data_IF_812877077982
#
_entry.id   IF_812877077982
#
_cell.length_a   1.000
_cell.length_b   1.000
_cell.length_c   1.000
_cell.angle_alpha   90.00
_cell.angle_beta   90.00
_cell.angle_gamma   90.00
#
_symmetry.space_group_name_H-M   'P 1'
#
loop_
_entity.id
_entity.type
_entity.pdbx_description
1 polymer ?
#
# COMPACT_ATOMS: atom_id res chain seq x y z
N UNK A 1 0.78 19.93 -15.73
CA UNK A 1 2.31 20.27 -15.04
C UNK A 1 3.05 20.90 -15.68
N UNK A 2 3.78 21.76 -15.67
CA UNK A 2 5.16 22.27 -16.04
C UNK A 2 5.96 21.70 -15.83
N UNK A 3 7.01 19.85 -16.13
CA UNK A 3 7.76 19.56 -15.43
C UNK A 3 9.14 19.38 -16.83
N UNK A 4 10.06 20.34 -16.23
CA UNK A 4 11.00 20.37 -17.52
C UNK A 4 12.18 19.32 -17.38
N UNK A 5 12.58 18.97 -16.17
CA UNK A 5 13.53 18.60 -15.42
C UNK A 5 12.98 17.31 -14.85
N UNK A 6 13.65 16.25 -14.17
CA UNK A 6 13.43 14.82 -13.44
C UNK A 6 13.89 16.14 -12.04
N UNK A 7 14.14 17.02 -11.76
CA UNK A 7 14.42 17.53 -10.28
C UNK A 7 13.26 18.47 -9.79
N UNK A 8 12.41 18.87 -11.32
CA UNK A 8 11.03 19.66 -11.47
C UNK A 8 10.19 18.39 -10.38
N UNK A 9 10.14 17.22 -10.87
CA UNK A 9 9.50 16.46 -10.03
C UNK A 9 10.04 16.37 -8.85
N UNK A 10 10.51 16.23 -8.43
CA UNK A 10 11.03 16.19 -6.69
C UNK A 10 10.40 17.16 -5.77
N UNK A 11 10.76 18.50 -6.04
CA UNK A 11 10.27 19.68 -5.93
C UNK A 11 8.73 20.07 -6.58
N UNK A 12 8.05 19.62 -7.07
CA UNK A 12 6.82 19.92 -7.20
C UNK A 12 5.62 19.64 -5.81
N UNK A 13 5.51 20.65 -5.56
CA UNK A 13 4.22 21.01 -4.41
C UNK A 13 3.30 19.29 -4.29
N UNK A 14 2.40 19.81 -5.42
CA UNK A 14 1.75 18.55 -5.91
C UNK A 14 2.30 17.43 -5.67
N UNK A 15 3.14 16.83 -6.15
CA UNK A 15 3.58 15.18 -5.97
C UNK A 15 4.65 15.44 -4.40
N UNK A 16 4.91 16.36 -3.71
CA UNK A 16 5.07 15.87 -2.39
C UNK A 16 3.78 15.99 -1.85
N UNK A 17 2.89 16.53 -1.45
CA UNK A 17 1.64 16.38 -0.98
C UNK A 17 1.09 14.79 -1.31
N UNK A 18 1.20 14.19 -2.54
CA UNK A 18 1.06 13.18 -2.76
C UNK A 18 1.60 12.05 -2.66
N UNK A 19 3.18 12.08 -2.69
CA UNK A 19 3.78 11.53 -1.68
C UNK A 19 3.78 11.04 0.11
N UNK A 20 3.54 12.55 0.97
CA UNK A 20 3.41 12.26 1.98
C UNK A 20 1.93 11.60 2.55
N UNK A 21 0.93 12.01 1.95
CA UNK A 21 -0.23 11.53 2.09
C UNK A 21 -0.12 9.48 1.73
N UNK A 22 0.50 9.34 0.66
CA UNK A 22 1.21 7.76 0.70
C UNK A 22 1.60 7.29 1.95
N UNK A 23 2.76 7.96 2.89
CA UNK A 23 3.92 7.83 3.15
C UNK A 23 2.97 7.45 4.89
N UNK A 24 1.57 8.46 5.06
CA UNK A 24 0.72 8.74 5.85
C UNK A 24 0.36 7.13 6.04
N UNK A 25 -0.52 6.83 4.99
CA UNK A 25 -1.72 5.90 4.79
C UNK A 25 -0.46 4.11 5.01
N UNK A 26 0.30 4.09 4.41
CA UNK A 26 1.56 3.40 4.50
C UNK A 26 2.02 3.07 6.49
N UNK A 27 2.46 4.05 6.94
CA UNK A 27 2.07 4.51 8.63
C UNK A 27 1.57 3.61 9.84
N UNK A 28 0.20 4.38 8.95
CA UNK A 28 -0.93 3.63 9.77
C UNK A 28 -1.20 2.16 9.26
N UNK A 29 -1.36 1.38 8.19
CA UNK A 29 -1.15 -0.11 8.15
C UNK A 29 0.34 -0.69 8.56
N UNK A 30 1.67 0.21 8.64
CA UNK A 30 2.61 -0.21 9.42
C UNK A 30 2.22 -1.15 10.94
N UNK A 31 1.31 0.07 11.58
CA UNK A 31 1.23 -0.38 13.12
C UNK A 31 -0.73 -1.20 13.14
N UNK A 32 -1.12 -1.23 11.97
CA UNK A 32 -2.60 -2.19 12.13
C UNK A 32 -2.81 -3.16 11.59
N UNK A 33 -1.77 -3.83 10.26
CA UNK A 33 -2.16 -4.84 8.88
C UNK A 33 -0.75 -5.70 9.15
N UNK A 34 -0.77 -6.82 9.54
CA UNK A 34 0.30 -7.81 9.21
C UNK A 34 0.49 -8.25 8.48
N UNK A 35 -0.16 -8.15 7.08
CA UNK A 35 0.39 -8.13 5.63
C UNK A 35 1.03 -6.78 5.05
N UNK A 36 1.30 -5.92 5.72
CA UNK A 36 1.81 -4.51 5.11
C UNK A 36 2.95 -5.21 4.15
N UNK A 37 3.96 -6.01 4.87
CA UNK A 37 4.96 -6.42 4.08
C UNK A 37 4.81 -7.22 2.48
N UNK A 38 3.62 -7.88 2.76
CA UNK A 38 2.85 -8.27 1.52
C UNK A 38 2.79 -7.21 0.49
N UNK A 39 1.52 -6.54 0.64
CA UNK A 39 0.48 -5.41 -0.10
C UNK A 39 1.35 -4.53 0.01
N UNK A 40 2.44 -4.01 0.34
CA UNK A 40 3.41 -2.52 0.72
C UNK A 40 2.25 -1.45 0.64
N UNK A 41 1.11 -1.26 1.02
CA UNK A 41 -0.18 -0.29 1.01
C UNK A 41 -0.76 0.21 0.20
N UNK A 42 -1.07 -0.80 -1.26
CA UNK A 42 -1.58 0.17 -2.57
C UNK A 42 -2.59 1.26 -2.16
N UNK A 43 -1.83 2.34 -2.81
CA UNK A 43 -2.00 3.76 -3.04
C UNK A 43 -3.10 4.19 -4.11
N UNK A 44 -2.98 3.54 -5.03
CA UNK A 44 -4.07 3.50 -5.98
C UNK A 44 -5.52 2.85 -5.26
N UNK A 45 -5.91 1.71 -5.18
CA UNK A 45 -6.92 1.58 -4.78
C UNK A 45 -7.61 2.13 -3.38
N UNK A 46 -6.74 2.80 -2.31
CA UNK A 46 -7.03 3.92 -1.30
C UNK A 46 -7.67 5.01 -2.06
N UNK A 47 -7.25 5.91 -3.14
CA UNK A 47 -7.56 6.72 -3.58
C UNK A 47 -8.75 6.51 -4.45
N UNK A 48 -8.89 5.25 -5.13
CA UNK A 48 -10.36 5.20 -5.64
C UNK A 48 -11.23 4.64 -5.12
N UNK A 49 -11.38 4.01 -3.90
CA UNK A 49 -12.51 3.71 -2.66
C UNK A 49 -12.38 5.18 -1.88
N UNK A 50 -11.39 5.70 -1.23
CA UNK A 50 -11.44 6.57 -0.26
C UNK A 50 -11.04 8.04 -0.66
N UNK A 51 -10.97 8.74 -1.97
CA UNK A 51 -10.50 9.69 -2.62
C UNK A 51 -9.36 10.41 -1.85
N UNK A 52 -8.68 9.42 -0.90
CA UNK A 52 -7.37 10.04 -0.46
C UNK A 52 -6.70 9.17 -0.61
N UNK A 53 -5.19 9.38 -0.40
CA UNK A 53 -3.71 8.03 -0.76
C UNK A 53 -3.65 7.78 0.89
N UNK A 54 -4.10 9.10 1.98
CA UNK A 54 -4.23 8.60 3.36
C UNK A 54 -5.10 7.56 4.09
N UNK A 55 -5.82 7.15 3.44
CA UNK A 55 -6.74 5.63 3.25
C UNK A 55 -5.78 4.39 4.27
N UNK A 56 -6.55 3.89 4.90
CA UNK A 56 -6.41 2.71 5.56
C UNK A 56 -6.59 1.38 4.62
N UNK A 57 -6.86 0.41 5.21
CA UNK A 57 -7.43 -0.29 4.77
C UNK A 57 -8.93 -0.37 3.30
N UNK A 58 -8.59 -1.25 2.52
CA UNK A 58 -9.98 -0.93 1.41
C UNK A 58 -10.80 -2.62 1.16
N UNK A 59 -11.40 -2.50 0.25
CA UNK A 59 -12.70 -3.15 0.28
C UNK A 59 -11.71 -4.92 -0.62
N UNK A 60 -10.74 -4.33 -1.18
CA UNK A 60 -9.72 -5.65 -1.81
C UNK A 60 -9.12 -5.71 -0.83
N UNK A 61 -8.85 -5.10 0.31
CA UNK A 61 -7.73 -6.16 1.23
C UNK A 61 -7.46 -7.00 1.54
N UNK A 62 -9.03 -7.45 1.91
CA UNK A 62 -9.23 -8.76 2.60
C UNK A 62 -9.01 -9.74 1.31
N UNK A 63 -9.62 -9.70 0.15
CA UNK A 63 -9.92 -11.32 -0.75
C UNK A 63 -8.82 -11.01 -1.65
N UNK A 64 -8.02 -9.52 -2.17
CA UNK A 64 -6.69 -9.64 -2.63
C UNK A 64 -5.52 -9.79 -1.59
N UNK A 65 -5.42 -9.70 -0.78
CA UNK A 65 -4.16 -9.94 0.06
C UNK A 65 -4.52 -10.73 1.24
N UNK A 66 -5.10 -10.13 2.06
CA UNK A 66 -5.33 -11.26 3.22
C UNK A 66 -4.85 -12.77 2.90
N UNK A 67 -6.85 -13.13 2.38
CA UNK A 67 -7.03 -14.18 1.83
C UNK A 67 -6.54 -14.88 1.27
N UNK A 68 -5.60 -14.39 0.16
CA UNK A 68 -4.31 -15.20 -0.73
C UNK A 68 -3.14 -15.65 0.71
N UNK A 69 -2.69 -14.66 1.27
CA UNK A 69 -1.71 -14.53 2.01
C UNK A 69 -1.82 -16.06 3.32
N UNK A 70 -3.06 -15.30 3.89
CA UNK A 70 -2.77 -16.60 4.94
C UNK A 70 -3.12 -18.24 3.93
N UNK A 71 -3.98 -17.87 3.04
CA UNK A 71 -3.93 -19.54 2.47
C UNK A 71 -2.46 -19.98 2.37
N UNK A 72 -2.11 -19.53 1.56
CA UNK A 72 -0.14 -19.48 1.25
C UNK A 72 0.34 -20.25 2.18
N UNK A 73 0.45 -19.14 3.40
CA UNK A 73 0.93 -19.43 4.21
C UNK A 73 0.51 -20.75 4.99
N UNK A 74 -0.39 -21.44 5.11
CA UNK A 74 -1.21 -22.18 5.62
C UNK A 74 -0.76 -23.55 4.85
N UNK A 75 -0.35 -23.46 3.08
CA UNK A 75 0.09 -24.43 2.44
C UNK A 75 1.53 -24.55 2.97
N UNK A 76 2.27 -23.74 3.26
CA UNK A 76 3.79 -23.53 3.33
C UNK A 76 3.68 -23.93 4.08
N UNK A 77 3.51 -23.89 5.76
CA UNK A 77 3.21 -24.74 6.93
C UNK A 77 3.13 -26.33 7.08
N UNK A 78 2.27 -26.85 5.59
CA UNK A 78 1.78 -28.37 5.72
C UNK A 78 3.52 -28.87 5.03
N UNK A 79 4.44 -28.15 3.93
CA UNK A 79 5.61 -28.85 3.71
C UNK A 79 6.53 -29.17 4.87
N UNK A 80 6.84 -30.87 4.11
CA UNK A 80 8.23 -30.90 5.17
C UNK A 80 9.12 -29.93 5.01
N UNK A 81 10.10 -29.45 6.53
CA UNK A 81 10.96 -28.65 6.09
C UNK A 81 12.16 -29.62 5.90
N UNK A 82 12.69 -29.12 4.48
CA UNK A 82 14.24 -29.60 4.16
C UNK A 82 15.20 -29.34 5.23
#
# INVERSE_FOLDING_TARGET
>A
MNIKSLNDVITNQKLIKIKNEIDLGKTVCKNTCDDLSVCRGDPAMKLCENNTFAGTETTECRPAIKVRTDALLDYLETLPYK
#
